data_IF_894612235655
#
_entry.id   IF_894612235655
#
_cell.length_a   1.000
_cell.length_b   1.000
_cell.length_c   1.000
_cell.angle_alpha   90.00
_cell.angle_beta   90.00
_cell.angle_gamma   90.00
#
_symmetry.space_group_name_H-M   'P 1'
#
loop_
_entity.id
_entity.type
_entity.pdbx_description
1 polymer ?
#
# COMPACT_ATOMS: atom_id res chain seq x y z
N UNK A 1 -17.60 9.25 9.56
CA UNK A 1 -16.88 9.55 8.52
C UNK A 1 -16.18 10.58 8.48
N UNK A 2 -16.53 11.66 9.65
CA UNK A 2 -15.59 13.06 9.72
C UNK A 2 -14.06 12.77 10.38
N UNK A 3 -13.88 11.80 11.09
CA UNK A 3 -12.45 11.42 11.53
C UNK A 3 -11.15 11.41 10.38
N UNK A 4 -12.16 10.47 9.66
CA UNK A 4 -11.02 10.24 8.05
C UNK A 4 -10.89 11.10 7.32
N UNK A 5 -12.12 12.11 6.93
CA UNK A 5 -11.78 13.10 5.97
C UNK A 5 -11.09 14.05 7.03
N UNK A 6 -10.83 14.49 8.19
CA UNK A 6 -10.33 15.82 9.17
C UNK A 6 -8.99 14.56 9.12
N UNK A 7 -8.87 13.63 9.24
CA UNK A 7 -7.36 12.76 9.31
C UNK A 7 -7.17 12.82 10.87
N UNK A 8 -8.12 13.08 11.60
CA UNK A 8 -8.04 13.19 13.40
C UNK A 8 -7.89 11.89 13.74
N UNK A 9 -6.64 11.36 14.11
CA UNK A 9 -6.63 10.30 15.24
C UNK A 9 -6.87 10.13 16.74
N UNK A 10 -6.85 11.35 17.15
CA UNK A 10 -7.49 11.43 18.38
C UNK A 10 -9.37 11.65 18.57
N UNK A 11 -9.99 12.10 17.40
CA UNK A 11 -11.32 11.79 17.33
C UNK A 11 -11.42 10.64 16.82
N UNK A 12 -10.37 9.68 16.36
CA UNK A 12 -10.79 8.06 15.70
C UNK A 12 -10.95 7.30 17.25
N UNK A 13 -9.64 7.60 18.25
CA UNK A 13 -9.66 6.90 19.27
C UNK A 13 -10.60 7.34 20.24
N UNK A 14 -11.80 8.20 20.83
CA UNK A 14 -12.66 8.64 21.30
C UNK A 14 -13.74 8.09 20.56
N UNK A 15 -14.21 7.72 19.42
CA UNK A 15 -15.02 6.96 18.35
C UNK A 15 -14.77 5.61 19.23
N UNK A 16 -13.80 5.35 19.24
CA UNK A 16 -13.47 3.36 19.09
C UNK A 16 -13.18 3.25 20.65
N UNK A 17 -12.88 4.03 21.19
CA UNK A 17 -12.86 4.19 22.85
C UNK A 17 -13.45 5.05 24.08
N UNK A 18 -15.37 5.02 23.33
CA UNK A 18 -15.82 6.06 24.04
C UNK A 18 -16.35 5.68 25.67
N UNK A 19 -15.88 6.74 26.66
CA UNK A 19 -16.36 6.71 27.80
C UNK A 19 -17.51 6.01 28.06
N UNK A 20 -17.45 5.08 29.38
CA UNK A 20 -19.06 4.79 29.70
C UNK A 20 -19.98 5.68 30.31
N UNK A 21 -19.41 6.98 30.40
CA UNK A 21 -20.58 8.22 30.48
C UNK A 21 -21.09 8.71 29.41
N UNK A 22 -20.54 8.39 28.29
CA UNK A 22 -21.05 9.27 27.26
C UNK A 22 -21.74 8.58 26.43
N UNK A 23 -22.75 9.61 26.09
CA UNK A 23 -23.75 8.93 25.31
C UNK A 23 -23.59 8.31 23.84
N UNK A 24 -21.98 8.37 23.15
CA UNK A 24 -22.13 7.62 22.65
C UNK A 24 -21.87 5.89 22.67
N UNK A 25 -21.76 5.83 24.07
CA UNK A 25 -21.27 4.49 24.10
C UNK A 25 -21.87 3.15 23.80
N UNK A 26 -23.92 3.62 23.77
CA UNK A 26 -24.57 2.61 23.25
C UNK A 26 -25.13 2.77 21.79
N UNK A 27 -24.38 3.94 20.94
CA UNK A 27 -24.65 4.15 19.90
C UNK A 27 -23.78 3.37 18.77
N UNK A 28 -23.20 2.50 19.04
CA UNK A 28 -22.22 1.84 18.13
C UNK A 28 -22.95 0.37 17.77
N UNK A 29 -23.12 0.33 16.88
CA UNK A 29 -24.17 -1.25 16.10
C UNK A 29 -23.16 -2.16 16.85
N UNK A 30 -24.54 -3.29 17.43
CA UNK A 30 -23.93 -4.36 18.25
C UNK A 30 -23.31 -5.04 16.81
N UNK A 31 -23.75 -5.00 15.72
CA UNK A 31 -23.42 -5.92 14.50
C UNK A 31 -21.64 -5.72 14.16
N UNK A 32 -21.17 -4.32 14.74
CA UNK A 32 -19.74 -3.63 14.31
C UNK A 32 -19.49 -4.10 15.14
N UNK A 33 -19.30 -4.91 16.40
CA UNK A 33 -18.25 -4.81 17.63
C UNK A 33 -17.18 -5.61 17.18
N UNK A 34 -17.15 -6.38 16.15
CA UNK A 34 -15.98 -6.94 15.33
C UNK A 34 -15.12 -5.86 14.72
N UNK A 35 -15.40 -5.18 14.29
CA UNK A 35 -14.98 -4.43 13.03
C UNK A 35 -14.26 -3.35 14.13
N UNK A 36 -15.26 -2.80 15.58
CA UNK A 36 -14.61 -1.87 16.39
C UNK A 36 -13.81 -2.47 17.39
N UNK A 37 -13.46 -3.76 17.83
CA UNK A 37 -12.41 -4.90 18.26
C UNK A 37 -10.75 -4.71 16.87
N UNK A 38 -11.23 -5.11 15.90
CA UNK A 38 -10.35 -5.00 14.95
C UNK A 38 -9.63 -3.22 14.95
N UNK A 39 -10.61 -2.56 14.64
CA UNK A 39 -9.98 -0.69 15.22
C UNK A 39 -8.80 -1.16 15.82
N UNK A 40 -9.20 -1.75 17.09
CA UNK A 40 -8.99 -1.28 18.55
C UNK A 40 -7.41 -1.90 18.57
N UNK A 41 -7.31 -3.20 17.93
CA UNK A 41 -6.30 -3.98 17.97
C UNK A 41 -5.17 -3.24 17.07
N UNK A 42 -5.60 -2.53 15.92
CA UNK A 42 -4.74 -2.18 14.98
C UNK A 42 -4.48 -0.55 15.16
N UNK A 43 -5.11 0.10 16.09
CA UNK A 43 -4.88 1.70 15.77
C UNK A 43 -3.97 2.19 16.10
N UNK A 44 -2.77 1.65 16.60
CA UNK A 44 -1.24 2.29 16.39
C UNK A 44 -0.87 2.40 14.68
N UNK A 45 -1.08 1.37 13.82
CA UNK A 45 -0.69 1.34 12.58
C UNK A 45 -1.83 2.02 11.89
N UNK A 46 -3.01 2.34 12.19
CA UNK A 46 -4.28 2.98 11.32
C UNK A 46 -3.71 4.69 12.25
N UNK A 47 -3.28 4.48 13.19
CA UNK A 47 -3.15 6.17 13.71
C UNK A 47 -1.75 6.75 12.56
N UNK A 48 -0.69 5.84 12.39
CA UNK A 48 0.30 6.10 11.53
C UNK A 48 0.03 6.58 10.05
N UNK A 49 -1.42 6.45 9.97
CA UNK A 49 -1.85 6.48 8.37
C UNK A 49 -1.69 8.07 8.12
N UNK A 50 -2.29 8.40 9.41
CA UNK A 50 -2.74 10.13 10.07
C UNK A 50 -1.34 11.16 9.92
N UNK A 51 -0.51 10.55 10.19
CA UNK A 51 1.30 11.31 10.16
C UNK A 51 1.07 11.89 8.70
N UNK A 52 1.81 13.36 8.68
CA UNK A 52 1.71 14.04 7.06
C UNK A 52 2.86 13.50 6.44
N UNK A 53 3.89 13.02 7.08
CA UNK A 53 5.24 12.47 6.58
C UNK A 53 4.82 11.25 5.34
N UNK A 54 3.36 10.30 5.60
CA UNK A 54 3.32 9.05 5.53
C UNK A 54 1.88 9.55 4.97
N UNK A 55 1.50 10.77 4.54
CA UNK A 55 0.41 11.36 3.53
C UNK A 55 0.46 10.75 2.31
N UNK A 56 1.76 10.35 1.26
CA UNK A 56 1.78 10.28 0.10
C UNK A 56 1.87 8.63 -0.62
N UNK A 57 1.63 7.74 0.59
CA UNK A 57 0.96 6.11 0.60
C UNK A 57 -0.57 6.34 0.57
N UNK A 58 -0.38 5.98 -0.91
CA UNK A 58 -2.03 5.58 -0.75
C UNK A 58 -2.17 3.96 -1.37
N UNK A 59 -3.50 3.81 -1.20
CA UNK A 59 -3.48 1.92 -1.74
C UNK A 59 -3.35 1.74 -3.42
N UNK A 60 -3.40 2.71 -3.95
CA UNK A 60 -3.33 2.78 -5.32
C UNK A 60 -2.49 1.76 -6.25
N UNK A 61 -1.23 1.55 -5.72
CA UNK A 61 -0.43 0.55 -6.02
C UNK A 61 -0.68 -1.36 -5.80
N UNK A 62 -1.24 -1.22 -4.25
CA UNK A 62 -2.05 -2.67 -4.02
C UNK A 62 -3.36 -2.93 -4.87
N UNK A 63 -3.87 -1.86 -4.97
CA UNK A 63 -5.12 -2.48 -5.27
C UNK A 63 -5.19 -2.58 -7.26
N UNK A 64 -3.94 -1.70 -7.87
CA UNK A 64 -3.48 -2.28 -8.75
C UNK A 64 -3.05 -2.94 -8.94
N UNK A 65 -2.41 -3.85 -8.52
CA UNK A 65 -1.49 -4.99 -8.03
C UNK A 65 -2.74 -6.18 -8.11
N UNK A 66 -3.63 -5.98 -7.23
CA UNK A 66 -4.55 -6.66 -6.62
C UNK A 66 -5.21 -7.21 -7.80
N UNK A 67 -6.02 -5.75 -8.41
CA UNK A 67 -7.03 -6.10 -9.86
C UNK A 67 -6.26 -6.46 -11.02
N UNK A 68 -5.11 -6.37 -11.82
CA UNK A 68 -4.24 -7.11 -12.41
C UNK A 68 -3.84 -8.78 -12.30
N UNK A 69 -3.85 -8.62 -10.78
CA UNK A 69 -3.69 -10.77 -10.30
C UNK A 69 -5.24 -11.11 -10.60
N UNK A 70 -6.43 -10.66 -9.98
CA UNK A 70 -7.77 -10.98 -10.55
C UNK A 70 -7.76 -11.05 -11.85
N UNK A 71 -8.09 -9.64 -12.80
CA UNK A 71 -7.85 -10.11 -14.11
C UNK A 71 -6.93 -11.19 -14.78
N UNK A 72 -6.17 -11.62 -14.29
CA UNK A 72 -5.22 -12.78 -14.88
C UNK A 72 -5.45 -14.05 -14.75
N UNK A 73 -6.16 -14.45 -13.50
CA UNK A 73 -7.41 -15.06 -12.81
C UNK A 73 -8.53 -15.78 -13.67
N UNK A 74 -8.75 -14.29 -13.72
CA UNK A 74 -10.40 -14.31 -14.56
C UNK A 74 -10.05 -14.95 -16.30
N UNK A 75 -9.41 -14.17 -16.59
CA UNK A 75 -8.99 -14.75 -18.14
C UNK A 75 -7.78 -16.07 -18.69
N UNK A 76 -7.85 -16.68 -17.60
CA UNK A 76 -7.09 -17.98 -17.35
C UNK A 76 -8.12 -18.79 -16.84
N UNK A 77 -9.55 -18.62 -16.80
CA UNK A 77 -10.33 -19.40 -16.50
C UNK A 77 -10.25 -20.43 -14.99
N UNK A 78 -8.98 -19.47 -14.24
CA UNK A 78 -8.60 -20.14 -12.79
C UNK A 78 -7.84 -21.19 -13.66
N UNK A 79 -6.58 -21.31 -12.21
CA UNK A 79 -5.36 -22.22 -12.82
C UNK A 79 -5.26 -23.38 -11.50
N UNK A 80 -5.42 -24.43 -12.30
CA UNK A 80 -5.05 -26.04 -11.56
C UNK A 80 -3.93 -25.71 -10.69
N UNK A 81 -2.81 -25.46 -11.28
CA UNK A 81 -1.58 -25.22 -10.27
C UNK A 81 -1.25 -24.19 -10.23
N UNK A 82 -0.76 -23.76 -8.74
CA UNK A 82 -0.71 -22.38 -8.45
C UNK A 82 0.85 -21.76 -8.92
N UNK A 83 1.95 -22.90 -8.94
CA UNK A 83 3.03 -22.64 -9.42
C UNK A 83 2.97 -21.81 -10.85
N UNK A 84 2.32 -22.42 -12.00
CA UNK A 84 2.06 -21.67 -12.78
C UNK A 84 1.30 -20.25 -12.86
N UNK A 85 0.05 -20.40 -12.30
CA UNK A 85 -0.59 -18.59 -11.28
C UNK A 85 1.09 -18.31 -11.12
N UNK A 86 1.39 -18.06 -9.90
CA UNK A 86 2.48 -17.75 -9.42
C UNK A 86 3.28 -17.31 -10.46
N UNK A 87 4.13 -17.80 -11.79
CA UNK A 87 4.79 -17.80 -13.07
C UNK A 87 3.99 -17.01 -13.87
N UNK A 88 2.74 -16.98 -13.93
CA UNK A 88 2.27 -15.58 -14.92
C UNK A 88 2.00 -14.27 -14.34
N UNK A 89 1.91 -14.08 -13.03
CA UNK A 89 1.76 -12.93 -12.17
C UNK A 89 3.07 -12.52 -12.06
N UNK A 90 4.43 -13.37 -12.28
CA UNK A 90 5.65 -12.61 -12.18
C UNK A 90 6.18 -12.45 -13.31
N UNK A 91 5.30 -13.27 -14.49
CA UNK A 91 5.80 -12.39 -15.98
C UNK A 91 4.90 -11.24 -15.85
N UNK A 92 3.90 -11.48 -15.77
CA UNK A 92 2.89 -9.91 -15.62
C UNK A 92 3.40 -8.90 -14.83
N UNK A 93 4.25 -9.07 -14.09
CA UNK A 93 4.80 -8.01 -13.17
C UNK A 93 5.77 -7.03 -13.52
N UNK A 94 6.77 -8.71 -14.40
CA UNK A 94 8.45 -8.06 -14.64
C UNK A 94 8.33 -7.32 -15.55
N UNK A 95 6.92 -6.83 -16.17
CA UNK A 95 7.10 -5.93 -17.09
C UNK A 95 6.56 -5.04 -17.00
N UNK A 96 6.20 -4.69 -15.91
CA UNK A 96 5.48 -3.88 -15.24
C UNK A 96 6.25 -2.12 -15.27
N UNK A 97 5.69 -0.82 -15.09
CA UNK A 97 6.11 0.10 -15.29
C UNK A 97 7.32 0.42 -14.10
N UNK A 98 7.11 -0.05 -12.65
CA UNK A 98 8.33 -0.64 -11.96
C UNK A 98 9.94 -1.20 -12.32
N UNK A 99 9.59 -2.12 -13.32
CA UNK A 99 10.57 -3.30 -13.57
C UNK A 99 11.23 -2.40 -14.95
N UNK A 100 10.38 -1.91 -15.25
CA UNK A 100 10.76 -1.11 -17.06
C UNK A 100 11.57 0.09 -16.23
N UNK A 101 10.93 0.96 -15.37
CA UNK A 101 12.20 1.75 -14.64
C UNK A 101 13.41 1.46 -14.41
N UNK A 102 13.30 0.12 -12.93
CA UNK A 102 14.34 -0.41 -12.15
C UNK A 102 15.58 -0.81 -13.05
N UNK A 103 14.81 -1.32 -15.03
CA UNK A 103 16.18 -1.32 -15.73
C UNK A 103 16.56 -0.15 -16.23
N UNK A 104 15.70 1.00 -16.62
CA UNK A 104 16.31 2.29 -16.95
C UNK A 104 17.28 2.61 -16.23
N UNK A 105 16.76 3.18 -14.89
CA UNK A 105 17.61 3.55 -13.69
C UNK A 105 19.61 2.74 -13.96
N UNK A 106 19.35 1.21 -13.54
CA UNK A 106 20.58 0.81 -13.65
C UNK A 106 20.86 0.34 -15.22
N UNK A 107 20.28 1.06 -16.26
CA UNK A 107 21.46 1.32 -17.34
C UNK A 107 22.22 2.76 -17.23
N UNK A 108 21.40 3.33 -16.87
CA UNK A 108 21.73 4.98 -16.41
C UNK A 108 23.00 4.72 -15.53
N UNK A 109 22.78 3.74 -14.43
CA UNK A 109 24.45 3.82 -13.47
C UNK A 109 25.38 2.99 -14.05
N UNK A 110 25.31 2.06 -15.06
CA UNK A 110 26.10 1.32 -15.99
C UNK A 110 26.72 2.50 -16.42
N UNK A 111 26.40 3.13 -17.27
CA UNK A 111 26.71 3.67 -18.41
C UNK A 111 27.92 4.82 -17.41
N UNK A 112 27.46 5.52 -16.57
CA UNK A 112 28.26 6.60 -15.81
C UNK A 112 29.49 6.15 -15.12
N UNK A 113 29.34 4.64 -14.88
CA UNK A 113 30.58 3.87 -14.42
C UNK A 113 31.38 3.06 -15.72
N UNK A 114 30.66 2.98 -17.02
CA UNK A 114 31.87 3.12 -17.99
C UNK A 114 32.51 3.67 -18.66
N UNK A 115 31.94 5.18 -18.78
CA UNK A 115 32.51 6.28 -19.25
C UNK A 115 33.84 6.84 -18.39
N UNK A 116 35.08 7.11 -18.64
CA UNK A 116 35.93 7.68 -18.11
C UNK A 116 35.69 8.64 -17.65
N UNK A 117 36.03 8.74 -16.73
CA UNK A 117 35.74 10.52 -15.97
C UNK A 117 36.92 11.65 -17.07
N UNK A 118 36.05 12.15 -18.09
CA UNK A 118 36.83 13.40 -18.92
C UNK A 118 37.40 14.63 -18.07
N UNK A 119 38.64 14.25 -17.98
CA UNK A 119 39.71 15.36 -17.96
C UNK A 119 39.83 15.67 -16.30
N UNK A 120 41.12 15.79 -15.94
CA UNK A 120 42.22 16.25 -15.35
C UNK A 120 43.50 15.79 -16.01
N UNK A 121 43.92 16.41 -17.25
CA UNK A 121 45.35 16.32 -17.57
C UNK A 121 45.46 17.78 -17.29
N UNK A 122 46.02 18.53 -16.53
CA UNK A 122 46.63 19.63 -16.49
C UNK A 122 47.96 19.44 -16.00
N UNK A 123 48.27 19.84 -17.28
CA UNK A 123 50.05 20.31 -17.03
C UNK A 123 50.76 21.85 -15.96
#
# INVERSE_FOLDING_TARGET
>A
MFSIQRQDAELLHQNIYPDKNDPQYDNFPKEMNRAKLTLRRHYHEIANNFIENYRGFTNGPVEGCNNKIKVIKRTAYGFRNFTNFRLRILVAFSISFYSINYKSNLKLQNKKTTNPPEGKLVA
#
